data_IF_463334605813
#
_entry.id   IF_463334605813
#
_cell.length_a   1.000
_cell.length_b   1.000
_cell.length_c   1.000
_cell.angle_alpha   90.00
_cell.angle_beta   90.00
_cell.angle_gamma   90.00
#
_symmetry.space_group_name_H-M   'P 1'
#
loop_
_entity.id
_entity.type
_entity.pdbx_description
1 polymer ?
#
# COMPACT_ATOMS: atom_id res chain seq x y z
N UNK A 1 8.49 -48.40 -22.29
CA UNK A 1 7.11 -47.31 -21.44
C UNK A 1 8.05 -46.22 -21.93
N UNK A 2 7.33 -45.16 -23.30
CA UNK A 2 8.02 -43.97 -22.64
C UNK A 2 7.87 -43.23 -21.39
N UNK A 3 9.11 -42.49 -20.76
CA UNK A 3 9.06 -41.86 -19.81
C UNK A 3 8.23 -40.41 -20.41
N UNK A 4 7.23 -40.50 -19.76
CA UNK A 4 6.23 -38.94 -19.95
C UNK A 4 7.73 -37.80 -19.46
N UNK A 5 7.67 -36.95 -20.40
CA UNK A 5 8.55 -35.78 -20.51
C UNK A 5 7.58 -34.60 -19.24
N UNK A 6 8.88 -34.06 -18.94
CA UNK A 6 8.15 -32.84 -18.01
C UNK A 6 8.20 -31.62 -18.13
N UNK A 7 6.64 -31.02 -18.20
CA UNK A 7 5.82 -30.08 -18.89
C UNK A 7 6.35 -28.90 -18.15
N UNK A 8 6.53 -28.19 -19.23
CA UNK A 8 7.09 -26.84 -18.97
C UNK A 8 6.38 -25.50 -19.59
N UNK A 9 5.93 -24.50 -18.76
CA UNK A 9 5.35 -22.96 -19.46
C UNK A 9 7.20 -22.63 -20.01
N UNK A 10 7.00 -21.30 -20.81
CA UNK A 10 7.86 -20.50 -21.18
C UNK A 10 6.96 -18.66 -20.87
N UNK A 11 7.87 -17.62 -20.35
CA UNK A 11 7.73 -16.83 -20.01
C UNK A 11 8.25 -15.94 -20.42
N UNK A 12 7.63 -14.82 -21.13
CA UNK A 12 8.72 -13.71 -22.23
C UNK A 12 8.05 -12.50 -21.84
N UNK A 13 9.08 -11.27 -21.88
CA UNK A 13 8.28 -10.46 -21.02
C UNK A 13 9.08 -9.01 -22.02
N UNK A 14 8.86 -8.20 -22.60
CA UNK A 14 9.50 -7.35 -23.40
C UNK A 14 9.22 -5.79 -23.02
N UNK A 15 10.38 -4.99 -22.60
CA UNK A 15 10.29 -3.79 -22.08
C UNK A 15 10.27 -2.60 -23.43
N UNK A 16 10.23 -1.72 -23.38
CA UNK A 16 10.41 -0.69 -24.50
C UNK A 16 11.76 0.27 -24.30
N UNK A 17 12.54 -0.41 -23.27
CA UNK A 17 13.73 -0.06 -23.16
C UNK A 17 14.88 -1.36 -23.36
N UNK A 18 14.59 -2.29 -23.97
CA UNK A 18 15.49 -3.50 -24.03
C UNK A 18 15.97 -3.53 -25.43
N UNK A 19 16.51 -1.97 -25.61
CA UNK A 19 17.06 -2.08 -27.14
C UNK A 19 18.45 -1.61 -25.97
N UNK A 20 18.53 -1.81 -25.18
CA UNK A 20 19.75 -2.05 -24.38
C UNK A 20 20.56 -2.93 -23.66
N UNK A 21 20.06 -4.03 -23.61
CA UNK A 21 20.37 -5.51 -23.63
C UNK A 21 21.12 -6.60 -24.28
N UNK A 22 21.03 -6.23 -25.34
CA UNK A 22 21.27 -6.50 -26.69
C UNK A 22 20.49 -7.99 -27.66
N UNK A 23 19.61 -8.60 -26.25
CA UNK A 23 18.79 -9.81 -27.25
C UNK A 23 17.35 -9.70 -27.17
N UNK A 24 16.97 -10.21 -28.80
CA UNK A 24 16.10 -9.67 -29.59
C UNK A 24 15.03 -10.91 -28.79
N UNK A 25 13.88 -11.22 -28.60
CA UNK A 25 13.03 -11.73 -28.17
C UNK A 25 13.07 -13.16 -28.43
N UNK A 26 13.07 -13.12 -29.83
CA UNK A 26 13.63 -14.36 -30.60
C UNK A 26 14.75 -15.07 -29.63
N UNK A 27 15.71 -14.66 -29.49
CA UNK A 27 16.86 -15.25 -29.02
C UNK A 27 16.74 -15.19 -28.00
N UNK A 28 15.69 -14.92 -27.09
CA UNK A 28 15.47 -15.15 -25.77
C UNK A 28 14.47 -16.82 -25.76
N UNK A 29 13.33 -16.68 -26.16
CA UNK A 29 12.82 -17.80 -26.85
C UNK A 29 13.47 -19.28 -27.99
N UNK A 30 14.45 -18.90 -28.26
CA UNK A 30 15.34 -19.85 -28.85
C UNK A 30 16.53 -19.96 -27.88
N UNK A 31 17.38 -19.69 -27.15
CA UNK A 31 17.47 -20.18 -25.64
C UNK A 31 16.45 -20.78 -24.60
N UNK A 32 15.43 -20.10 -24.04
CA UNK A 32 14.73 -21.17 -23.66
C UNK A 32 14.24 -22.80 -23.80
N UNK A 33 13.76 -22.68 -25.74
CA UNK A 33 13.05 -23.76 -26.25
C UNK A 33 14.65 -24.75 -25.93
N UNK A 34 15.92 -24.40 -26.39
CA UNK A 34 17.23 -25.19 -26.39
C UNK A 34 16.98 -25.98 -24.90
N UNK A 35 17.13 -25.12 -23.84
CA UNK A 35 16.99 -25.32 -22.64
C UNK A 35 16.34 -26.71 -22.28
N UNK A 36 15.11 -26.73 -22.69
CA UNK A 36 13.90 -27.49 -22.42
C UNK A 36 14.23 -28.76 -23.07
N UNK A 37 14.28 -28.57 -24.30
CA UNK A 37 15.05 -29.84 -25.22
C UNK A 37 16.73 -30.36 -24.66
N UNK A 38 17.01 -29.71 -24.11
CA UNK A 38 18.43 -30.40 -23.53
C UNK A 38 18.09 -30.94 -22.15
N UNK A 39 17.09 -30.18 -21.20
CA UNK A 39 16.69 -31.05 -19.91
C UNK A 39 15.24 -32.36 -20.31
N UNK A 40 15.32 -32.79 -21.61
CA UNK A 40 13.99 -33.25 -21.97
C UNK A 40 12.75 -33.27 -21.43
N UNK A 41 12.70 -31.37 -21.57
CA UNK A 41 11.18 -30.80 -21.42
C UNK A 41 9.98 -30.68 -22.61
N UNK A 42 8.93 -30.33 -22.30
CA UNK A 42 8.13 -30.24 -23.23
C UNK A 42 7.32 -28.98 -22.86
N UNK A 43 7.42 -28.09 -23.86
CA UNK A 43 6.68 -26.83 -23.70
C UNK A 43 5.30 -26.92 -24.18
N UNK A 44 4.85 -26.97 -23.33
CA UNK A 44 3.06 -27.13 -23.10
C UNK A 44 2.34 -26.21 -23.58
N UNK A 45 2.48 -24.53 -23.24
CA UNK A 45 2.15 -23.22 -23.15
C UNK A 45 3.30 -22.54 -23.23
N UNK A 46 3.15 -21.14 -24.16
CA UNK A 46 4.06 -20.24 -23.92
C UNK A 46 3.20 -18.39 -23.88
N UNK A 47 4.07 -17.86 -22.94
CA UNK A 47 3.25 -16.39 -22.60
C UNK A 47 4.45 -15.42 -22.81
N UNK A 48 3.56 -14.39 -23.17
CA UNK A 48 4.35 -13.14 -23.63
C UNK A 48 3.74 -12.06 -23.82
N UNK A 49 4.09 -11.31 -22.66
CA UNK A 49 3.70 -9.74 -22.41
C UNK A 49 4.67 -8.65 -23.47
N UNK A 50 3.94 -8.21 -24.46
CA UNK A 50 4.85 -7.46 -25.25
C UNK A 50 4.61 -5.84 -24.39
N UNK A 51 5.83 -5.57 -24.07
CA UNK A 51 5.85 -4.36 -23.41
C UNK A 51 5.08 -2.60 -23.54
N UNK A 52 4.13 -2.55 -22.71
CA UNK A 52 3.50 -1.07 -22.81
C UNK A 52 4.10 -1.01 -21.36
N UNK A 53 4.36 0.62 -21.20
CA UNK A 53 4.96 1.25 -20.31
C UNK A 53 4.40 0.86 -18.65
N UNK A 54 5.20 0.28 -18.07
CA UNK A 54 5.21 -0.77 -17.14
C UNK A 54 4.87 -0.13 -15.21
N UNK A 55 3.46 0.36 -15.52
CA UNK A 55 2.99 1.07 -14.21
C UNK A 55 2.01 0.20 -13.17
N UNK A 56 1.42 -0.95 -14.08
CA UNK A 56 0.38 -1.92 -13.35
C UNK A 56 0.92 -3.25 -13.63
N UNK A 57 -0.34 -4.01 -12.69
CA UNK A 57 0.07 -5.34 -13.44
C UNK A 57 -1.02 -5.64 -14.18
N UNK A 58 -2.44 -4.57 -14.07
CA UNK A 58 -2.86 -4.74 -15.35
C UNK A 58 -2.08 -4.91 -16.89
N UNK A 59 -0.78 -4.60 -17.29
CA UNK A 59 -0.16 -4.50 -18.45
C UNK A 59 0.69 -5.94 -18.60
N UNK A 60 0.19 -6.72 -18.04
CA UNK A 60 1.03 -8.61 -17.67
C UNK A 60 -0.32 -9.53 -17.84
N UNK A 61 -1.47 -9.26 -18.87
CA UNK A 61 -2.42 -10.17 -18.79
C UNK A 61 -1.74 -12.03 -19.38
N UNK A 62 -0.87 -11.58 -19.71
CA UNK A 62 -0.70 -12.98 -20.26
C UNK A 62 0.25 -14.21 -18.70
N UNK A 63 1.12 -13.09 -18.58
CA UNK A 63 1.37 -13.56 -16.73
C UNK A 63 0.39 -14.00 -16.48
N UNK A 64 -0.49 -12.87 -16.24
CA UNK A 64 -1.99 -13.66 -14.79
C UNK A 64 -2.78 -14.68 -15.52
N UNK A 65 -2.47 -14.83 -16.81
CA UNK A 65 -3.34 -16.15 -17.76
C UNK A 65 -2.68 -17.36 -17.23
N UNK A 66 -1.25 -17.09 -17.02
CA UNK A 66 -0.17 -18.40 -16.87
C UNK A 66 -0.54 -18.53 -15.44
N UNK A 67 -0.76 -17.63 -14.08
CA UNK A 67 -0.71 -17.76 -13.22
C UNK A 67 -1.94 -18.87 -12.64
N UNK A 68 -3.36 -18.34 -13.67
CA UNK A 68 -4.21 -19.03 -13.45
C UNK A 68 -4.20 -20.31 -14.14
N UNK A 69 -3.89 -21.13 -15.22
CA UNK A 69 -3.62 -21.80 -15.68
C UNK A 69 -2.55 -22.84 -14.65
N UNK A 70 -1.66 -22.28 -14.11
CA UNK A 70 -0.86 -23.15 -13.13
C UNK A 70 -1.88 -23.39 -11.75
N UNK A 71 -2.68 -22.76 -11.40
CA UNK A 71 -3.74 -22.76 -10.12
C UNK A 71 -4.86 -23.95 -10.87
N UNK A 72 -5.28 -23.65 -11.78
CA UNK A 72 -5.88 -25.10 -12.05
C UNK A 72 -5.84 -26.06 -12.31
N UNK A 73 -4.26 -26.15 -12.54
CA UNK A 73 -3.77 -27.51 -12.73
C UNK A 73 -3.94 -27.93 -14.41
N UNK A 74 -4.13 -27.04 -14.99
CA UNK A 74 -4.46 -27.36 -16.74
C UNK A 74 -3.72 -28.29 -17.74
N UNK A 75 -2.66 -27.80 -17.30
CA UNK A 75 -1.59 -28.71 -17.89
C UNK A 75 -0.76 -29.84 -17.44
N UNK A 76 -0.29 -29.21 -15.91
CA UNK A 76 -0.26 -30.29 -15.13
C UNK A 76 1.43 -30.36 -15.04
N UNK A 77 2.04 -28.99 -15.39
CA UNK A 77 3.14 -28.07 -15.72
C UNK A 77 3.93 -27.85 -14.21
N UNK A 78 5.26 -28.65 -14.32
CA UNK A 78 6.49 -28.82 -13.36
C UNK A 78 7.37 -27.98 -13.05
N UNK A 79 7.23 -27.01 -13.77
CA UNK A 79 8.41 -25.85 -14.20
C UNK A 79 7.67 -24.53 -15.23
N UNK A 80 8.19 -23.39 -14.73
CA UNK A 80 7.99 -22.24 -15.71
C UNK A 80 9.34 -21.57 -16.13
N UNK A 81 9.72 -21.57 -17.10
CA UNK A 81 11.28 -21.03 -17.93
C UNK A 81 11.12 -19.83 -18.46
N UNK A 82 12.21 -18.61 -18.05
CA UNK A 82 12.14 -17.31 -17.89
C UNK A 82 13.75 -17.31 -18.50
N UNK A 83 14.15 -15.99 -19.51
CA UNK A 83 15.12 -16.26 -19.80
C UNK A 83 15.75 -15.40 -18.94
N UNK A 84 15.66 -14.25 -17.87
CA UNK A 84 16.27 -13.54 -16.65
C UNK A 84 15.25 -13.64 -15.29
N UNK A 85 15.73 -13.34 -14.48
CA UNK A 85 15.05 -13.14 -13.30
C UNK A 85 14.39 -11.81 -13.13
N UNK A 86 14.92 -10.81 -13.73
CA UNK A 86 14.24 -9.17 -14.16
C UNK A 86 12.99 -9.43 -15.25
N UNK A 87 12.58 -10.90 -16.18
CA UNK A 87 11.78 -10.83 -16.75
C UNK A 87 10.70 -11.45 -15.81
N UNK A 88 10.77 -11.89 -14.86
CA UNK A 88 9.67 -12.76 -14.13
C UNK A 88 9.10 -12.07 -13.33
N UNK A 89 9.95 -11.05 -12.67
CA UNK A 89 9.44 -9.91 -11.85
C UNK A 89 9.77 -8.47 -11.55
N UNK A 90 8.80 -7.48 -11.38
CA UNK A 90 9.95 -6.04 -11.59
C UNK A 90 10.65 -6.19 -10.13
N UNK A 91 10.51 -6.05 -8.98
CA UNK A 91 11.11 -6.34 -7.80
C UNK A 91 11.15 -7.35 -6.91
N UNK A 92 12.23 -7.39 -6.07
CA UNK A 92 12.06 -8.50 -5.47
C UNK A 92 10.92 -9.56 -4.57
N UNK A 93 9.81 -8.49 -4.12
CA UNK A 93 8.52 -8.58 -3.73
C UNK A 93 7.32 -9.41 -4.37
N UNK A 94 7.90 -8.38 -5.79
CA UNK A 94 6.74 -9.29 -7.13
C UNK A 94 7.33 -11.00 -7.22
N UNK A 95 8.40 -10.93 -7.21
CA UNK A 95 9.26 -12.27 -7.64
C UNK A 95 8.95 -13.27 -6.23
N UNK A 96 9.01 -12.63 -5.19
CA UNK A 96 8.63 -13.56 -4.58
C UNK A 96 7.42 -13.91 -4.02
N UNK A 97 6.19 -13.41 -4.15
CA UNK A 97 4.87 -13.87 -3.99
C UNK A 97 4.16 -14.38 -5.30
N UNK A 98 4.93 -14.57 -6.70
CA UNK A 98 4.54 -14.94 -7.77
C UNK A 98 5.13 -16.40 -7.55
N UNK A 99 6.74 -16.83 -7.29
CA UNK A 99 7.14 -17.91 -6.61
C UNK A 99 6.26 -18.79 -6.06
N UNK A 100 6.07 -17.87 -4.80
CA UNK A 100 5.15 -18.73 -3.39
C UNK A 100 3.86 -19.20 -3.92
N UNK A 101 3.28 -18.23 -5.02
CA UNK A 101 2.01 -19.41 -5.26
C UNK A 101 2.18 -20.41 -6.62
N UNK A 102 3.54 -20.10 -7.45
CA UNK A 102 3.90 -21.14 -8.07
C UNK A 102 3.90 -22.58 -7.30
N UNK A 103 5.38 -22.04 -5.98
CA UNK A 103 5.39 -23.76 -5.31
C UNK A 103 3.81 -24.08 -4.70
N UNK A 104 3.35 -23.48 -3.93
CA UNK A 104 1.64 -23.61 -3.28
C UNK A 104 1.07 -24.90 -4.27
N UNK A 105 1.14 -24.88 -5.76
CA UNK A 105 0.53 -25.65 -6.81
C UNK A 105 1.73 -26.43 -7.30
N UNK A 106 3.12 -26.70 -6.47
CA UNK A 106 4.09 -27.58 -7.11
C UNK A 106 5.04 -27.34 -8.18
N UNK A 107 5.03 -25.86 -8.70
CA UNK A 107 5.71 -25.33 -9.92
C UNK A 107 6.91 -24.68 -9.61
N UNK A 108 8.10 -24.94 -10.20
CA UNK A 108 9.08 -24.27 -9.69
C UNK A 108 9.57 -23.52 -11.24
N UNK A 109 10.49 -22.26 -10.47
CA UNK A 109 10.85 -21.17 -11.53
C UNK A 109 12.32 -21.78 -12.40
N UNK A 110 12.60 -21.88 -13.28
CA UNK A 110 14.03 -21.49 -13.73
C UNK A 110 14.46 -20.73 -14.58
N UNK A 111 15.13 -19.64 -13.91
CA UNK A 111 16.09 -18.73 -14.81
C UNK A 111 17.00 -19.36 -16.14
N UNK A 112 16.99 -19.32 -17.19
CA UNK A 112 17.92 -19.90 -18.22
C UNK A 112 19.21 -18.74 -18.19
N UNK A 113 19.43 -17.85 -18.18
CA UNK A 113 20.54 -16.93 -18.24
C UNK A 113 21.36 -16.60 -16.76
N UNK A 114 20.32 -16.63 -16.05
CA UNK A 114 20.92 -16.59 -14.93
C UNK A 114 21.47 -17.66 -14.22
N UNK A 115 21.04 -19.14 -14.49
CA UNK A 115 20.96 -20.47 -14.31
C UNK A 115 20.12 -20.68 -12.46
N UNK A 116 19.45 -20.16 -12.43
CA UNK A 116 18.64 -20.03 -11.31
C UNK A 116 17.85 -21.49 -11.37
N UNK A 117 17.39 -22.06 -10.91
CA UNK A 117 16.59 -23.07 -10.42
C UNK A 117 15.51 -23.04 -9.14
N UNK A 118 14.34 -22.75 -9.09
CA UNK A 118 13.61 -23.14 -7.69
C UNK A 118 13.45 -24.00 -7.03
N UNK A 119 13.63 -25.25 -7.69
CA UNK A 119 13.53 -26.46 -7.07
C UNK A 119 14.98 -26.91 -6.54
N UNK A 120 15.91 -26.53 -6.39
CA UNK A 120 17.39 -26.50 -5.97
C UNK A 120 17.41 -25.81 -5.07
N UNK A 121 18.69 -25.88 -3.94
CA UNK A 121 18.69 -25.48 -2.75
C UNK A 121 19.69 -24.51 -2.88
N UNK A 122 20.27 -23.83 -3.70
CA UNK A 122 20.70 -22.54 -4.91
C UNK A 122 19.85 -21.94 -4.81
N UNK A 123 18.42 -22.11 -5.64
CA UNK A 123 17.50 -21.53 -6.04
C UNK A 123 16.77 -21.01 -4.46
N UNK A 124 16.57 -22.19 -3.97
CA UNK A 124 15.95 -21.61 -2.18
C UNK A 124 16.52 -20.75 -1.58
N UNK A 125 18.07 -20.60 -1.59
CA UNK A 125 18.82 -19.41 -0.88
C UNK A 125 18.64 -18.23 -1.47
N UNK A 126 18.60 -18.23 -2.57
CA UNK A 126 18.21 -16.95 -3.53
C UNK A 126 16.51 -16.35 -3.22
N UNK A 127 16.18 -17.10 -2.95
CA UNK A 127 14.42 -16.84 -2.49
C UNK A 127 15.03 -16.10 -1.31
N UNK A 128 15.38 -16.91 -0.36
CA UNK A 128 15.63 -16.07 0.76
C UNK A 128 16.27 -14.66 1.09
N UNK A 129 17.39 -14.66 -0.09
CA UNK A 129 17.98 -13.22 -0.09
C UNK A 129 16.72 -12.39 -0.81
N UNK A 130 16.62 -12.63 -1.72
CA UNK A 130 14.90 -12.09 -2.50
C UNK A 130 14.30 -11.08 -1.69
N UNK A 131 13.77 -12.05 -0.36
CA UNK A 131 12.61 -12.41 0.87
C UNK A 131 13.67 -11.15 1.42
N UNK A 132 14.39 -11.32 1.51
CA UNK A 132 15.40 -10.22 2.80
C UNK A 132 15.35 -8.90 2.27
N UNK A 133 15.99 -8.72 0.68
CA UNK A 133 15.55 -7.33 0.04
C UNK A 133 14.28 -6.58 -0.19
N UNK A 134 13.12 -7.86 -0.11
CA UNK A 134 11.77 -6.94 0.00
C UNK A 134 11.37 -6.26 1.20
N UNK A 135 12.00 -7.01 2.00
CA UNK A 135 11.49 -6.40 3.69
C UNK A 135 12.37 -5.19 3.78
N UNK A 136 13.80 -5.27 3.32
CA UNK A 136 14.54 -4.14 3.79
C UNK A 136 13.83 -2.56 2.68
N UNK A 137 13.33 -3.09 1.56
CA UNK A 137 13.09 -1.93 0.67
C UNK A 137 11.28 -1.19 1.16
N UNK A 138 10.64 -2.40 1.35
CA UNK A 138 9.52 -2.16 2.62
C UNK A 138 9.37 -1.16 3.62
N UNK A 139 10.74 -1.55 4.41
CA UNK A 139 10.61 -0.61 5.36
C UNK A 139 11.38 0.83 5.21
N UNK A 140 12.09 1.07 4.03
CA UNK A 140 13.00 2.21 3.81
C UNK A 140 11.77 2.63 3.00
N UNK A 141 10.68 2.20 2.47
CA UNK A 141 9.57 3.12 1.90
C UNK A 141 8.82 3.67 2.91
N UNK A 142 8.52 2.99 3.86
CA UNK A 142 7.90 3.31 5.20
C UNK A 142 8.62 4.30 6.05
N UNK A 143 10.13 4.33 6.12
CA UNK A 143 10.85 5.30 6.71
C UNK A 143 10.64 7.03 6.11
N UNK A 144 11.10 6.82 4.89
CA UNK A 144 10.69 7.76 3.83
C UNK A 144 9.34 8.29 3.71
N UNK A 145 8.28 7.64 3.82
CA UNK A 145 7.36 8.20 4.08
C UNK A 145 6.83 8.77 5.39
N UNK A 146 7.52 8.45 6.65
CA UNK A 146 7.09 8.96 7.78
C UNK A 146 7.91 10.27 7.59
N UNK A 147 8.89 10.18 7.19
CA UNK A 147 10.04 10.97 7.35
C UNK A 147 9.02 12.52 6.46
N UNK A 148 8.31 11.90 5.12
CA UNK A 148 8.08 13.34 4.27
C UNK A 148 6.98 13.71 5.07
N UNK A 149 6.15 12.64 5.94
CA UNK A 149 4.87 13.33 6.58
C UNK A 149 5.30 14.05 7.78
N UNK A 150 6.33 13.88 8.47
CA UNK A 150 7.35 14.37 9.49
C UNK A 150 7.47 16.32 9.11
N UNK A 151 8.21 16.06 7.74
CA UNK A 151 8.66 17.45 7.29
C UNK A 151 7.39 18.34 6.68
N UNK A 152 6.37 17.51 6.00
CA UNK A 152 4.84 18.28 5.58
C UNK A 152 4.58 18.58 7.04
N UNK A 153 4.42 17.92 8.34
CA UNK A 153 3.81 18.91 9.39
C UNK A 153 4.81 20.16 9.87
N UNK A 154 5.64 20.08 9.76
CA UNK A 154 6.90 21.06 10.38
C UNK A 154 6.90 21.94 9.15
N UNK A 155 6.34 21.86 7.79
CA UNK A 155 5.68 23.30 7.12
C UNK A 155 4.69 23.85 7.52
N UNK A 156 3.61 23.19 8.52
CA UNK A 156 2.39 23.52 8.57
C UNK A 156 1.26 23.02 7.69
N UNK A 157 1.83 22.03 7.12
CA UNK A 157 0.91 21.52 5.79
C UNK A 157 0.34 20.24 6.64
N UNK A 158 -1.65 19.95 6.24
CA UNK A 158 -2.36 18.95 6.58
C UNK A 158 -1.67 17.51 5.89
N UNK A 159 -1.82 17.00 6.89
CA UNK A 159 -1.36 15.38 6.51
C UNK A 159 -2.20 14.40 6.71
N UNK A 160 -3.53 14.99 6.99
CA UNK A 160 -4.46 14.14 7.38
C UNK A 160 -5.70 13.69 5.73
N UNK A 161 -6.00 12.46 5.44
CA UNK A 161 -7.04 12.68 4.38
C UNK A 161 -8.04 12.61 4.52
N UNK A 162 -8.69 13.24 5.68
CA UNK A 162 -10.16 13.90 5.94
C UNK A 162 -9.67 15.36 6.45
N UNK A 163 -10.65 16.33 5.73
CA UNK A 163 -10.14 17.41 7.38
C UNK A 163 -11.04 17.67 7.96
N UNK A 164 -10.67 18.15 8.87
CA UNK A 164 -11.03 18.49 10.40
C UNK A 164 -12.68 19.26 10.10
N UNK A 165 -13.99 18.91 11.21
CA UNK A 165 -14.97 19.63 11.17
C UNK A 165 -14.79 20.40 11.12
N UNK A 166 -15.61 21.70 10.24
CA UNK A 166 -14.83 23.48 10.05
C UNK A 166 -14.23 23.57 9.25
N UNK A 167 -13.40 22.68 8.39
CA UNK A 167 -12.91 22.50 7.41
C UNK A 167 -13.06 21.84 6.11
N UNK A 168 -12.63 22.35 5.20
CA UNK A 168 -12.59 21.04 3.98
C UNK A 168 -11.49 21.72 3.19
N UNK A 169 -11.11 20.56 2.80
CA UNK A 169 -9.24 20.25 2.11
C UNK A 169 -9.79 20.74 0.49
N UNK A 170 -8.81 21.68 0.36
CA UNK A 170 -8.80 22.03 -1.27
C UNK A 170 -7.48 22.05 -1.59
N UNK A 171 -7.38 21.21 -2.67
CA UNK A 171 -5.18 21.75 -3.24
C UNK A 171 -4.52 21.17 -2.13
N UNK A 172 -5.08 20.38 -1.26
CA UNK A 172 -3.83 19.89 0.08
C UNK A 172 -4.07 20.88 1.24
N UNK A 173 -4.84 22.13 1.17
CA UNK A 173 -4.96 23.15 2.09
C UNK A 173 -6.73 22.70 2.97
N UNK A 174 -6.29 23.74 4.13
CA UNK A 174 -7.36 23.29 4.93
C UNK A 174 -7.75 24.79 4.86
N UNK A 175 -9.03 25.00 4.17
CA UNK A 175 -9.83 26.28 4.46
C UNK A 175 -11.26 26.45 5.19
N UNK A 176 -11.36 27.47 5.57
CA UNK A 176 -12.79 27.37 6.50
C UNK A 176 -13.95 27.23 5.56
N UNK A 177 -14.86 25.98 6.46
CA UNK A 177 -16.06 25.70 6.01
C UNK A 177 -16.97 26.35 6.59
N UNK A 178 -17.75 27.41 6.61
CA UNK A 178 -18.21 28.75 7.78
C UNK A 178 -19.79 27.58 8.10
N UNK A 179 -20.47 27.01 7.29
CA UNK A 179 -21.84 26.63 7.56
C UNK A 179 -21.57 25.45 8.52
N UNK A 180 -19.62 24.77 8.68
CA UNK A 180 -19.43 23.64 9.70
C UNK A 180 -18.99 24.83 10.53
N UNK A 181 -18.18 25.57 10.75
CA UNK A 181 -17.08 26.80 11.43
C UNK A 181 -18.00 27.27 12.74
N UNK A 182 -19.30 27.72 12.31
CA UNK A 182 -20.13 28.40 13.37
C UNK A 182 -20.54 27.35 14.30
N UNK A 183 -20.74 25.89 14.18
CA UNK A 183 -20.86 25.25 15.28
C UNK A 183 -19.50 24.47 16.18
N UNK A 184 -18.45 25.11 15.63
CA UNK A 184 -17.44 24.82 16.39
C UNK A 184 -16.66 26.46 17.12
N UNK A 185 -17.40 27.43 16.48
CA UNK A 185 -17.40 28.81 17.25
C UNK A 185 -18.37 28.38 19.05
N UNK A 186 -19.36 27.80 18.12
CA UNK A 186 -20.00 28.19 19.55
C UNK A 186 -19.76 26.63 20.43
N UNK A 187 -18.99 26.02 20.01
CA UNK A 187 -18.89 24.90 21.15
C UNK A 187 -17.45 25.54 22.03
N UNK A 188 -16.63 26.28 21.45
CA UNK A 188 -15.73 26.86 22.09
C UNK A 188 -15.94 27.73 23.28
N UNK A 189 -16.88 28.73 22.43
CA UNK A 189 -18.04 29.81 22.98
C UNK A 189 -18.62 29.37 24.54
N UNK A 190 -19.16 28.13 24.35
CA UNK A 190 -19.72 27.35 25.12
C UNK A 190 -18.85 26.69 26.54
N UNK A 191 -17.79 26.43 25.81
CA UNK A 191 -17.12 25.44 26.70
C UNK A 191 -15.58 26.89 28.01
N UNK A 192 -15.99 28.02 26.89
CA UNK A 192 -14.85 29.03 27.10
C UNK A 192 -15.74 29.77 28.42
N UNK A 193 -17.06 30.20 28.19
CA UNK A 193 -17.72 30.99 29.18
C UNK A 193 -18.96 30.39 30.09
N UNK A 194 -18.94 29.15 30.04
CA UNK A 194 -19.62 28.40 30.98
C UNK A 194 -19.20 27.52 31.40
N UNK A 195 -20.21 26.99 32.33
CA UNK A 195 -19.30 25.70 33.32
C UNK A 195 -19.65 24.58 33.04
N UNK A 196 -20.45 24.73 31.61
CA UNK A 196 -20.83 23.21 30.97
C UNK A 196 -19.91 22.26 30.37
N UNK A 197 -20.10 21.43 30.65
CA UNK A 197 -18.59 20.22 30.17
C UNK A 197 -19.27 19.69 28.59
N UNK A 198 -18.44 19.06 28.81
CA UNK A 198 -18.75 18.76 26.77
C UNK A 198 -20.19 17.65 26.69
N UNK A 199 -21.22 16.88 27.59
CA UNK A 199 -22.60 16.42 27.68
C UNK A 199 -23.10 17.70 27.50
N UNK A 200 -22.81 18.75 28.64
CA UNK A 200 -23.94 19.81 28.66
C UNK A 200 -24.09 20.79 27.32
N UNK A 201 -22.73 20.73 26.53
CA UNK A 201 -22.52 21.57 25.35
C UNK A 201 -23.53 20.26 24.16
N UNK A 202 -23.40 19.13 24.09
CA UNK A 202 -24.08 18.67 23.26
C UNK A 202 -25.65 18.56 23.71
N UNK A 203 -26.16 18.56 24.88
CA UNK A 203 -27.46 19.35 25.02
C UNK A 203 -28.05 20.50 24.79
N UNK A 204 -26.99 21.63 25.03
CA UNK A 204 -26.85 22.91 24.39
C UNK A 204 -27.31 22.78 23.01
N UNK A 205 -26.44 22.47 21.95
CA UNK A 205 -26.49 22.08 20.69
C UNK A 205 -27.50 21.59 20.38
N UNK A 206 -28.08 20.26 20.65
CA UNK A 206 -29.45 19.85 20.37
C UNK A 206 -30.48 20.50 20.33
N UNK A 207 -30.52 21.36 21.83
CA UNK A 207 -31.66 22.30 21.83
C UNK A 207 -32.08 23.21 21.04
N UNK A 208 -30.46 24.31 20.80
CA UNK A 208 -30.55 25.01 19.68
C UNK A 208 -30.82 24.62 18.45
N UNK A 209 -31.16 23.31 18.24
CA UNK A 209 -31.06 23.19 16.82
C UNK A 209 -30.10 23.05 15.86
N UNK A 210 -28.84 23.04 17.01
CA UNK A 210 -27.57 22.84 15.79
C UNK A 210 -27.20 21.72 15.62
N UNK A 211 -27.28 21.29 14.04
CA UNK A 211 -26.54 19.93 13.84
C UNK A 211 -25.64 19.40 13.20
N UNK A 212 -24.82 18.51 13.13
CA UNK A 212 -23.55 17.99 11.93
C UNK A 212 -24.19 18.05 11.01
N UNK A 213 -23.11 18.66 9.85
CA UNK A 213 -23.59 18.46 8.80
C UNK A 213 -22.91 17.00 8.34
N UNK A 214 -23.63 15.93 7.86
CA UNK A 214 -24.06 14.90 7.26
C UNK A 214 -22.33 14.46 6.63
N UNK A 215 -21.39 13.93 6.79
CA UNK A 215 -20.30 13.92 6.22
C UNK A 215 -19.97 12.37 5.49
N UNK A 216 -19.49 11.67 4.80
CA UNK A 216 -19.58 10.34 3.92
C UNK A 216 -19.49 9.38 5.03
N UNK A 217 -19.42 8.95 6.35
CA UNK A 217 -19.40 8.00 6.71
C UNK A 217 -20.64 8.24 7.91
N UNK A 218 -21.04 9.25 7.93
CA UNK A 218 -22.17 9.76 9.31
C UNK A 218 -23.10 9.87 9.12
N UNK A 219 -24.37 9.22 9.43
CA UNK A 219 -25.74 9.19 9.30
C UNK A 219 -26.09 10.05 10.59
N UNK A 220 -25.18 10.12 11.32
CA UNK A 220 -26.17 11.02 12.92
C UNK A 220 -25.72 12.35 13.07
N UNK A 221 -26.90 13.26 13.02
CA UNK A 221 -26.64 14.64 12.47
C UNK A 221 -26.10 15.79 14.44
N UNK A 222 -26.31 14.69 15.35
CA UNK A 222 -26.19 15.10 16.87
C UNK A 222 -24.41 15.43 16.84
N UNK A 223 -24.34 16.32 17.52
CA UNK A 223 -22.80 16.26 18.60
C UNK A 223 -23.19 15.34 19.40
N UNK A 224 -22.56 14.81 19.74
CA UNK A 224 -21.87 13.57 20.68
C UNK A 224 -20.64 14.16 21.42
N UNK A 225 -21.03 14.29 23.10
CA UNK A 225 -19.31 14.30 24.05
C UNK A 225 -18.34 14.06 23.82
N UNK A 226 -17.96 12.81 23.09
CA UNK A 226 -16.85 12.39 22.66
C UNK A 226 -16.45 13.08 21.33
N UNK A 227 -17.18 13.19 20.32
CA UNK A 227 -16.84 14.71 19.33
C UNK A 227 -16.13 16.02 19.85
N UNK A 228 -17.02 16.40 20.63
CA UNK A 228 -16.62 17.44 21.72
C UNK A 228 -15.66 17.59 22.08
N UNK A 229 -14.94 16.23 22.85
CA UNK A 229 -14.00 16.42 23.74
C UNK A 229 -13.00 16.36 22.31
N UNK A 230 -13.15 15.59 21.40
CA UNK A 230 -12.06 15.71 20.08
C UNK A 230 -11.52 17.08 19.52
N UNK A 231 -12.82 17.46 19.29
CA UNK A 231 -12.98 19.12 19.20
C UNK A 231 -12.09 19.79 20.19
N UNK A 232 -12.46 20.36 21.41
CA UNK A 232 -11.17 21.04 22.04
C UNK A 232 -10.42 20.51 22.48
N UNK A 233 -9.62 18.90 22.01
CA UNK A 233 -8.30 18.65 22.26
C UNK A 233 -7.37 19.24 21.07
N UNK A 234 -8.47 19.23 19.77
CA UNK A 234 -7.55 19.22 18.47
C UNK A 234 -7.29 20.79 18.35
N UNK A 235 -5.45 21.23 18.18
CA UNK A 235 -5.20 22.64 18.16
C UNK A 235 -4.89 23.04 16.36
N UNK A 236 -5.71 21.95 15.95
CA UNK A 236 -5.66 22.61 14.00
C UNK A 236 -6.78 23.74 14.73
N UNK A 237 -8.17 23.98 15.38
CA UNK A 237 -8.95 25.11 15.27
C UNK A 237 -8.41 26.42 16.03
N UNK A 238 -6.55 26.37 16.32
CA UNK A 238 -6.17 27.47 16.75
C UNK A 238 -4.84 27.44 15.87
N UNK A 239 -5.22 26.96 14.75
CA UNK A 239 -4.04 27.41 13.92
C UNK A 239 -2.80 26.66 14.05
N UNK A 240 -2.80 25.57 14.36
CA UNK A 240 -1.34 24.68 14.48
C UNK A 240 -1.68 23.32 13.96
N UNK A 241 -0.84 22.59 13.64
CA UNK A 241 -0.50 21.20 13.27
C UNK A 241 0.05 20.04 13.85
N UNK A 242 -0.42 19.14 14.55
CA UNK A 242 -0.12 18.22 15.46
C UNK A 242 0.27 17.07 14.74
N UNK A 243 1.24 16.50 14.70
CA UNK A 243 1.76 15.47 14.30
C UNK A 243 2.01 14.34 15.20
N UNK A 244 1.93 12.93 14.89
CA UNK A 244 2.51 11.88 15.84
C UNK A 244 1.69 12.25 16.99
N UNK A 245 0.48 12.64 17.67
CA UNK A 245 -0.68 12.93 18.73
C UNK A 245 -0.62 10.74 19.10
N UNK A 246 -0.74 10.24 18.36
CA UNK A 246 -1.16 8.63 18.74
C UNK A 246 -0.23 8.20 17.79
N UNK A 247 -0.06 7.00 18.25
CA UNK A 247 1.17 5.74 17.90
C UNK A 247 -0.01 4.54 18.12
N UNK A 248 0.89 3.70 17.19
CA UNK A 248 -0.12 1.90 17.38
C UNK A 248 0.97 0.91 17.66
N UNK A 249 1.10 0.46 18.91
CA UNK A 249 1.06 -0.49 20.04
C UNK A 249 0.88 -1.30 19.43
N UNK A 250 1.56 -2.53 19.49
CA UNK A 250 1.50 -4.27 19.21
C UNK A 250 1.24 -4.37 20.75
N UNK A 251 0.37 -5.17 21.03
CA UNK A 251 -0.36 -6.28 22.88
C UNK A 251 0.53 -7.19 22.99
N UNK A 252 1.75 -6.53 24.23
CA UNK A 252 2.39 -7.67 24.16
C UNK A 252 1.61 -9.13 24.12
N UNK A 253 2.06 -10.62 24.12
CA UNK A 253 1.54 -11.53 24.28
C UNK A 253 0.41 -12.02 23.11
N UNK A 254 0.32 -11.05 22.44
CA UNK A 254 -0.71 -11.16 20.46
C UNK A 254 0.17 -11.31 19.79
N UNK A 255 -0.32 -11.98 18.15
CA UNK A 255 0.36 -12.18 17.29
C UNK A 255 0.09 -11.04 16.01
N UNK A 256 -1.45 -10.52 16.19
CA UNK A 256 -2.22 -9.69 15.49
C UNK A 256 -2.69 -8.57 16.20
N UNK A 257 -2.74 -8.42 17.74
CA UNK A 257 -3.55 -7.03 18.25
C UNK A 257 -2.70 -6.27 18.32
N UNK A 258 -3.49 -4.46 17.99
CA UNK A 258 -2.28 -3.54 18.02
C UNK A 258 -3.30 -2.33 19.11
N UNK A 259 -2.71 -1.72 19.73
CA UNK A 259 -3.74 -0.86 20.53
C UNK A 259 -3.17 0.51 19.97
N UNK A 260 -4.34 1.61 19.85
CA UNK A 260 -3.66 3.16 20.22
C UNK A 260 -3.19 3.68 21.66
N UNK A 261 -2.01 4.44 21.28
CA UNK A 261 -1.53 5.01 22.55
C UNK A 261 -1.10 6.40 21.95
N UNK A 262 -1.99 7.27 22.92
CA UNK A 262 -1.31 8.53 22.88
C UNK A 262 0.01 8.80 23.42
N UNK A 263 0.66 9.87 22.39
CA UNK A 263 2.14 10.41 22.85
C UNK A 263 1.90 11.73 22.98
N UNK A 264 2.66 11.92 25.04
CA UNK A 264 2.58 13.80 25.06
C UNK A 264 4.24 13.89 24.26
N UNK A 265 4.94 13.31 23.01
CA UNK A 265 6.11 14.13 22.61
C UNK A 265 5.52 14.42 21.13
N UNK A 266 4.84 14.97 21.17
CA UNK A 266 4.66 14.90 19.53
C UNK A 266 5.23 16.25 18.96
N UNK A 267 4.94 16.42 17.43
CA UNK A 267 5.25 17.41 16.85
C UNK A 267 3.76 18.51 16.83
N UNK A 268 4.12 19.56 16.75
CA UNK A 268 3.36 20.73 16.88
C UNK A 268 3.93 22.03 16.24
N UNK A 269 3.46 22.42 15.18
CA UNK A 269 3.63 23.59 14.35
C UNK A 269 2.29 24.23 14.30
N UNK A 270 2.95 25.75 13.46
CA UNK A 270 1.85 26.64 12.89
C UNK A 270 1.59 26.15 11.43
N UNK A 271 0.57 26.17 11.37
CA UNK A 271 -0.68 25.84 10.27
C UNK A 271 -0.40 26.80 9.53
N UNK A 272 -0.38 26.28 7.98
CA UNK A 272 -0.74 27.42 6.73
C UNK A 272 -2.34 27.55 7.06
N UNK A 273 -3.34 27.29 7.68
CA UNK A 273 -4.65 27.56 7.17
C UNK A 273 -4.71 28.23 8.00
N UNK A 274 -5.99 29.18 8.23
CA UNK A 274 -6.87 30.16 9.28
C UNK A 274 -7.07 29.40 9.99
N UNK A 275 -7.13 29.89 11.63
CA UNK A 275 -7.67 29.68 12.71
C UNK A 275 -9.29 29.90 12.74
N UNK A 276 -10.12 28.83 12.98
CA UNK A 276 -11.49 29.00 13.32
C UNK A 276 -11.56 30.01 14.61
N UNK A 277 -10.63 29.41 15.72
CA UNK A 277 -10.90 30.15 17.08
C UNK A 277 -9.72 30.96 17.15
N UNK A 278 -9.82 31.76 18.20
CA UNK A 278 -8.06 32.41 18.73
C UNK A 278 -7.81 31.31 19.54
N UNK A 279 -6.51 31.37 19.93
CA UNK A 279 -5.82 30.76 21.42
C UNK A 279 -6.17 31.40 22.67
#
# INVERSE_FOLDING_TARGET
MKKEKTKVYTYTRVSTAMQVDGYSLDAQKAKMKAYADYNDYEIVGEYEDAGKSGKSIEGRAQFSQMMEDIKSGKDGVSYVLVFKLSRFGRNAADVLSSLQVMQDFGVNLVCVEDGIDSSKDAGKLMISVLSAVAEIERENIRVQTMEGRIQKAREGRWNGGFAPYGYRLVDGKLIINEEEAEAIRVIYDQYVHTDIGANGIAKYLENHGIRKIPRQNGKNPLFDAHLIRLILKNPVYCGKIAYGRRKTEKVRGTRNEYKLVEQDNYLLAEGLHEPIVSE
#
